data_IF_344997924251
#
_entry.id   IF_344997924251
#
_cell.length_a   1.000
_cell.length_b   1.000
_cell.length_c   1.000
_cell.angle_alpha   90.00
_cell.angle_beta   90.00
_cell.angle_gamma   90.00
#
_symmetry.space_group_name_H-M   'P 1'
#
loop_
_entity.id
_entity.type
_entity.pdbx_description
1 polymer ?
#
# COMPACT_ATOMS: atom_id res chain seq x y z
N UNK A 1 -10.90 0.30 30.45
CA UNK A 1 -9.90 0.25 31.83
C UNK A 1 -10.01 0.03 33.07
N UNK A 2 -10.11 -1.25 34.03
CA UNK A 2 -10.88 -1.37 35.13
C UNK A 2 -10.26 -0.20 35.91
N UNK A 3 -10.38 0.11 36.71
CA UNK A 3 -9.53 0.85 37.80
C UNK A 3 -8.78 0.99 38.68
N UNK A 4 -9.26 -0.72 38.99
CA UNK A 4 -7.98 -1.33 40.08
C UNK A 4 -6.48 -1.88 38.75
N UNK A 5 -6.63 -2.10 38.32
CA UNK A 5 -5.50 -2.42 36.77
C UNK A 5 -4.60 -1.23 36.69
N UNK A 6 -5.17 0.19 37.07
CA UNK A 6 -4.16 1.29 36.74
C UNK A 6 -2.80 1.29 37.26
N UNK A 7 -2.44 0.76 37.98
CA UNK A 7 -1.30 0.54 39.14
C UNK A 7 -0.24 0.06 38.05
N UNK A 8 -1.02 -0.97 36.99
CA UNK A 8 -0.02 -2.09 36.01
C UNK A 8 0.33 -1.41 34.76
N UNK A 9 0.16 -0.26 34.50
CA UNK A 9 0.68 1.01 33.67
C UNK A 9 0.80 2.39 34.10
N UNK A 10 1.28 2.12 35.55
CA UNK A 10 1.83 3.43 35.90
C UNK A 10 3.24 3.74 35.72
N UNK A 11 3.63 3.85 34.66
CA UNK A 11 5.12 4.50 34.43
C UNK A 11 5.70 5.73 34.60
N UNK A 12 6.67 6.15 35.58
CA UNK A 12 7.28 7.60 35.71
C UNK A 12 7.83 7.92 34.63
N UNK A 13 8.59 7.41 33.58
CA UNK A 13 9.07 7.93 32.43
C UNK A 13 8.90 6.68 31.72
N UNK A 14 9.34 7.40 30.54
CA UNK A 14 9.76 6.58 29.44
C UNK A 14 11.02 5.39 29.51
N UNK A 15 11.75 5.79 29.98
CA UNK A 15 12.66 4.57 30.80
C UNK A 15 12.18 3.42 30.81
N UNK A 16 11.22 3.52 32.28
CA UNK A 16 10.21 1.99 32.53
C UNK A 16 9.56 1.70 31.62
N UNK A 17 9.05 2.22 30.69
CA UNK A 17 8.50 1.60 29.55
C UNK A 17 9.37 0.37 28.84
N UNK A 18 10.21 1.49 28.36
CA UNK A 18 11.10 0.58 27.49
C UNK A 18 11.88 -0.51 28.35
N UNK A 19 11.74 -0.50 29.67
CA UNK A 19 12.76 -1.69 30.49
C UNK A 19 11.46 -2.89 30.58
N UNK A 20 10.24 -2.57 30.79
CA UNK A 20 8.96 -3.46 30.31
C UNK A 20 8.95 -3.70 29.16
N UNK A 21 8.71 -3.42 27.96
CA UNK A 21 9.11 -4.14 26.14
C UNK A 21 9.91 -4.68 26.62
N UNK A 22 11.08 -4.08 26.66
CA UNK A 22 12.80 -5.56 26.67
C UNK A 22 12.12 -6.78 27.67
N UNK A 23 11.28 -6.60 28.43
CA UNK A 23 11.01 -7.82 29.35
C UNK A 23 10.12 -8.51 28.79
N UNK A 24 8.77 -7.80 28.04
CA UNK A 24 7.69 -8.49 27.59
C UNK A 24 7.98 -9.20 26.71
N UNK A 25 8.89 -8.28 25.19
CA UNK A 25 9.44 -9.09 24.12
C UNK A 25 11.17 -9.30 24.21
N UNK A 26 11.37 -10.31 24.02
CA UNK A 26 12.88 -10.40 24.01
C UNK A 26 13.73 -10.11 22.51
N UNK A 27 12.90 -9.86 21.39
CA UNK A 27 13.39 -9.03 20.73
C UNK A 27 13.83 -7.76 20.72
N UNK A 28 12.78 -7.01 21.57
CA UNK A 28 13.26 -5.48 22.04
C UNK A 28 14.61 -5.23 23.01
N UNK A 29 14.75 -6.68 23.30
CA UNK A 29 16.67 -6.17 24.43
C UNK A 29 17.74 -5.39 23.99
N UNK A 30 17.72 -4.04 24.76
CA UNK A 30 18.51 -3.04 24.23
C UNK A 30 17.71 -1.83 23.99
N UNK A 31 16.63 -1.90 23.82
CA UNK A 31 15.53 -0.92 23.59
C UNK A 31 15.40 0.13 25.05
N UNK A 32 15.98 -0.17 26.35
CA UNK A 32 15.91 0.55 27.53
C UNK A 32 17.15 1.13 27.51
N UNK A 33 18.02 1.00 27.10
CA UNK A 33 19.52 1.66 26.94
C UNK A 33 19.62 3.53 25.75
N UNK A 34 18.54 3.13 25.57
CA UNK A 34 17.86 4.42 24.61
C UNK A 34 17.74 5.38 25.88
N UNK A 35 18.76 6.50 25.78
CA UNK A 35 18.84 7.64 26.65
C UNK A 35 18.90 9.51 26.22
N UNK A 36 19.76 8.95 25.31
CA UNK A 36 19.86 10.43 24.69
C UNK A 36 19.59 10.46 23.15
N UNK A 37 19.60 11.65 22.73
CA UNK A 37 19.31 12.14 21.38
C UNK A 37 20.18 11.64 20.05
N UNK A 38 20.42 10.59 19.54
CA UNK A 38 21.18 9.97 18.42
C UNK A 38 21.18 8.26 18.72
N UNK A 39 20.82 7.85 20.12
CA UNK A 39 21.00 6.64 20.38
C UNK A 39 19.74 5.99 19.73
N UNK A 40 20.30 4.72 18.70
CA UNK A 40 19.68 3.72 18.25
C UNK A 40 19.59 2.25 18.55
N UNK A 41 18.02 1.77 18.23
CA UNK A 41 18.33 0.26 18.75
C UNK A 41 17.41 -0.40 17.04
N UNK A 42 17.81 -1.31 17.00
CA UNK A 42 17.42 -1.93 15.73
C UNK A 42 16.83 -3.60 16.41
N UNK A 43 15.29 -3.73 16.11
CA UNK A 43 14.76 -5.12 16.45
C UNK A 43 15.25 -6.21 16.36
N UNK A 44 15.50 -6.97 16.97
CA UNK A 44 15.77 -8.38 16.29
C UNK A 44 17.30 -8.45 15.63
N UNK A 45 18.21 -7.22 16.34
CA UNK A 45 19.56 -7.08 15.75
C UNK A 45 20.05 -6.02 14.40
N UNK A 46 21.18 -5.73 14.68
CA UNK A 46 21.58 -4.73 13.33
C UNK A 46 21.77 -5.36 11.94
N UNK A 47 22.03 -6.83 11.98
CA UNK A 47 22.35 -7.92 11.16
C UNK A 47 21.72 -8.88 11.09
N UNK A 48 21.21 -9.95 9.91
CA UNK A 48 20.15 -10.82 9.98
C UNK A 48 20.92 -11.87 10.24
N UNK A 49 22.26 -12.03 9.78
CA UNK A 49 23.15 -12.89 10.36
C UNK A 49 24.54 -12.37 10.87
N UNK A 50 24.41 -12.03 12.36
CA UNK A 50 25.93 -11.27 12.94
C UNK A 50 27.07 -12.31 12.43
N UNK A 51 28.31 -11.35 11.97
CA UNK A 51 29.35 -12.50 12.27
C UNK A 51 29.65 -13.47 10.98
N UNK A 52 28.47 -13.67 10.26
CA UNK A 52 27.78 -14.75 8.58
C UNK A 52 27.16 -15.69 9.74
N UNK A 53 27.06 -15.72 10.33
CA UNK A 53 26.31 -16.73 11.24
C UNK A 53 25.00 -16.24 11.45
N UNK A 54 23.68 -17.40 10.84
CA UNK A 54 22.30 -17.11 10.50
C UNK A 54 21.84 -18.24 12.23
N UNK A 55 20.75 -17.46 12.81
CA UNK A 55 20.42 -17.84 13.68
C UNK A 55 19.61 -19.49 13.59
N UNK A 56 20.17 -20.27 12.96
CA UNK A 56 19.39 -21.36 12.12
C UNK A 56 20.16 -22.56 13.23
N UNK A 57 19.97 -23.64 13.25
CA UNK A 57 20.33 -25.16 13.35
C UNK A 57 22.09 -25.63 13.33
N UNK A 58 22.26 -25.10 12.13
CA UNK A 58 23.47 -25.27 11.05
C UNK A 58 24.34 -23.50 10.93
N UNK A 59 23.52 -22.73 11.52
CA UNK A 59 24.42 -21.63 11.07
C UNK A 59 24.23 -20.87 9.84
N UNK A 60 23.26 -21.57 8.71
CA UNK A 60 23.24 -21.34 7.53
C UNK A 60 22.13 -20.11 7.54
N UNK A 61 21.98 -19.75 6.40
CA UNK A 61 21.35 -19.09 5.97
C UNK A 61 19.98 -19.84 4.58
N UNK A 62 18.92 -20.27 4.90
CA UNK A 62 17.85 -20.84 4.21
C UNK A 62 17.50 -20.25 2.76
N UNK A 63 18.47 -20.40 1.75
CA UNK A 63 17.89 -19.83 0.33
C UNK A 63 16.59 -20.64 -0.11
N UNK A 64 15.80 -20.14 -0.32
CA UNK A 64 14.44 -20.66 -0.93
C UNK A 64 14.13 -20.25 -2.34
N UNK A 65 14.47 -21.20 -3.60
CA UNK A 65 14.02 -20.92 -4.68
C UNK A 65 12.43 -20.16 -4.76
N UNK A 66 12.03 -18.86 -4.84
CA UNK A 66 10.66 -18.68 -5.71
C UNK A 66 10.62 -18.37 -7.18
N UNK A 67 9.70 -19.24 -7.62
CA UNK A 67 9.20 -18.61 -9.18
C UNK A 67 8.70 -17.42 -8.73
N UNK A 68 9.01 -16.64 -9.97
CA UNK A 68 8.59 -15.16 -10.11
C UNK A 68 6.88 -15.45 -10.86
N UNK A 69 5.67 -14.87 -9.75
CA UNK A 69 4.67 -15.01 -10.80
C UNK A 69 4.72 -14.29 -11.70
N UNK A 70 3.71 -14.65 -13.13
CA UNK A 70 3.59 -13.95 -14.18
C UNK A 70 2.32 -13.10 -13.81
N UNK A 71 2.58 -11.84 -13.78
CA UNK A 71 1.30 -10.92 -13.64
C UNK A 71 1.04 -10.53 -15.26
N UNK A 72 -0.53 -11.23 -14.85
CA UNK A 72 -1.49 -11.03 -16.06
C UNK A 72 -2.90 -10.21 -15.81
N UNK A 73 -2.41 -9.25 -17.15
CA UNK A 73 -3.85 -8.64 -16.56
C UNK A 73 -4.68 -8.38 -17.69
N UNK A 74 -5.96 -8.36 -17.94
CA UNK A 74 -6.55 -8.34 -19.55
C UNK A 74 -6.24 -6.86 -19.99
N UNK A 75 -6.38 -6.96 -21.19
CA UNK A 75 -6.05 -6.36 -22.27
C UNK A 75 -6.61 -4.90 -22.11
N UNK A 76 -6.43 -3.56 -22.26
CA UNK A 76 -7.11 -2.02 -21.48
C UNK A 76 -6.88 -1.99 -20.39
N UNK A 77 -6.77 -2.77 -19.46
CA UNK A 77 -6.30 -2.63 -18.21
C UNK A 77 -5.06 -1.93 -17.48
N UNK A 78 -5.21 -1.27 -16.27
CA UNK A 78 -3.91 -0.84 -15.77
C UNK A 78 -4.44 -1.93 -14.29
N UNK A 79 -2.55 -2.08 -14.30
CA UNK A 79 -2.78 -2.77 -12.50
C UNK A 79 -2.97 -1.46 -11.63
N UNK A 80 -3.54 -1.49 -10.61
CA UNK A 80 -3.05 -0.36 -9.58
C UNK A 80 -2.88 -0.38 -8.28
N UNK A 81 -2.21 0.04 -8.11
CA UNK A 81 -1.13 -0.31 -6.29
C UNK A 81 -1.60 1.28 -5.57
N UNK A 82 -2.31 0.68 -3.99
CA UNK A 82 -2.67 1.55 -3.29
C UNK A 82 -1.41 1.83 -2.69
N UNK A 83 -1.18 3.29 -2.36
CA UNK A 83 -0.22 3.90 -1.54
C UNK A 83 -0.06 5.19 -0.44
N UNK A 84 0.62 5.03 0.58
CA UNK A 84 0.51 6.20 1.61
C UNK A 84 1.22 6.94 1.11
N UNK A 85 0.60 8.59 0.83
CA UNK A 85 1.49 9.64 0.55
C UNK A 85 2.26 10.16 2.20
N UNK A 86 3.20 10.72 1.62
CA UNK A 86 3.65 11.56 2.99
C UNK A 86 3.21 12.42 3.43
N UNK A 87 2.46 13.30 2.98
CA UNK A 87 1.21 14.43 3.71
C UNK A 87 0.30 13.33 4.47
N UNK A 88 0.08 12.41 4.35
CA UNK A 88 -0.86 11.66 5.49
C UNK A 88 -0.39 10.28 6.27
N UNK A 89 -0.90 10.28 7.65
CA UNK A 89 -0.28 9.01 8.13
C UNK A 89 -1.40 9.43 9.66
N UNK A 90 -1.00 8.52 10.43
CA UNK A 90 -2.11 8.49 11.91
C UNK A 90 -1.43 9.85 12.39
N UNK A 91 -0.94 10.16 12.27
CA UNK A 91 -0.29 11.56 12.93
C UNK A 91 -0.24 12.94 12.26
N UNK A 92 0.04 12.74 10.93
CA UNK A 92 0.51 13.73 10.05
C UNK A 92 -0.62 13.88 9.00
N UNK A 93 -1.23 14.99 8.63
CA UNK A 93 -2.56 15.21 8.09
C UNK A 93 -2.14 16.80 6.68
N UNK A 94 -2.39 16.12 6.00
CA UNK A 94 -1.53 17.59 4.65
C UNK A 94 -2.38 17.53 3.65
N UNK A 95 -2.42 18.16 3.02
CA UNK A 95 -3.05 18.38 1.56
C UNK A 95 -2.63 17.67 0.69
N UNK A 96 -1.03 17.74 0.24
CA UNK A 96 -0.44 17.46 -0.34
C UNK A 96 0.67 16.63 -0.64
N UNK A 97 1.32 16.11 -1.19
CA UNK A 97 3.03 15.10 -1.02
C UNK A 97 3.64 15.72 -1.42
N UNK A 98 4.71 15.77 -0.31
CA UNK A 98 5.98 16.75 -0.55
C UNK A 98 6.66 16.67 -1.55
N UNK A 99 6.67 15.07 -1.83
CA UNK A 99 7.42 14.67 -2.80
C UNK A 99 6.67 14.83 -4.32
N UNK A 100 5.64 14.40 -4.90
CA UNK A 100 4.74 14.56 -6.04
C UNK A 100 3.89 15.48 -6.13
N UNK A 101 3.60 16.05 -4.90
CA UNK A 101 2.86 17.66 -5.29
C UNK A 101 1.19 17.02 -5.67
N UNK A 102 1.15 15.80 -5.36
CA UNK A 102 -0.27 15.01 -5.51
C UNK A 102 -1.43 14.97 -4.51
N UNK A 103 -2.58 15.31 -4.30
CA UNK A 103 -3.71 15.34 -3.07
C UNK A 103 -4.25 13.75 -3.23
N UNK A 104 -5.00 13.64 -2.34
CA UNK A 104 -5.55 12.35 -1.81
C UNK A 104 -6.42 11.59 -3.34
N UNK A 105 -6.54 12.40 -3.90
CA UNK A 105 -7.66 12.18 -5.04
C UNK A 105 -7.10 11.73 -6.55
N UNK A 106 -5.73 12.56 -6.09
CA UNK A 106 -4.87 11.72 -7.62
C UNK A 106 -4.38 10.84 -8.27
N UNK A 107 -4.88 10.43 -9.50
CA UNK A 107 -4.35 9.06 -9.90
C UNK A 107 -3.04 9.55 -10.40
N UNK A 108 -2.01 8.89 -9.81
CA UNK A 108 -0.57 8.77 -10.73
C UNK A 108 -0.40 7.82 -11.68
N UNK A 109 -0.06 8.61 -13.11
CA UNK A 109 -0.48 8.21 -14.12
C UNK A 109 0.44 8.14 -15.20
N UNK A 110 0.77 7.00 -16.00
CA UNK A 110 2.37 7.44 -16.73
C UNK A 110 1.55 8.59 -17.94
N UNK A 111 2.29 9.62 -18.58
CA UNK A 111 2.16 10.15 -19.41
C UNK A 111 1.72 9.70 -20.75
N UNK A 112 2.74 8.91 -21.44
CA UNK A 112 2.09 7.88 -22.42
C UNK A 112 0.81 7.16 -22.67
N UNK A 113 0.70 7.13 -21.45
CA UNK A 113 -0.65 6.05 -21.14
C UNK A 113 -2.05 6.92 -21.19
N UNK A 114 -1.97 8.09 -20.71
CA UNK A 114 -2.75 9.53 -20.86
C UNK A 114 -2.81 9.85 -22.24
N UNK A 115 -1.87 9.69 -22.94
CA UNK A 115 -2.22 10.41 -24.60
C UNK A 115 -2.48 8.86 -25.47
N UNK A 116 -2.30 7.72 -25.21
CA UNK A 116 -2.96 6.49 -25.81
C UNK A 116 -4.30 6.94 -25.33
N UNK A 117 -4.89 7.50 -24.22
CA UNK A 117 -6.39 7.41 -23.58
C UNK A 117 -7.07 8.85 -24.18
N UNK A 118 -6.42 9.67 -24.53
CA UNK A 118 -6.58 11.35 -24.62
C UNK A 118 -6.71 11.80 -23.31
N UNK A 119 -6.30 12.01 -22.50
CA UNK A 119 -6.64 12.04 -21.40
C UNK A 119 -5.51 13.46 -20.90
N UNK A 120 -5.71 14.64 -20.64
CA UNK A 120 -4.89 15.94 -20.11
C UNK A 120 -4.48 15.72 -18.68
N UNK A 121 -3.20 16.19 -18.05
CA UNK A 121 -2.85 16.51 -16.46
C UNK A 121 -4.04 17.31 -16.11
N UNK A 122 -4.26 16.62 -15.26
CA UNK A 122 -5.25 17.59 -13.89
C UNK A 122 -7.12 17.41 -14.37
N UNK A 123 -7.34 16.53 -15.98
CA UNK A 123 -8.46 16.20 -15.82
C UNK A 123 -9.00 15.27 -15.52
N UNK A 124 -10.57 15.06 -14.63
CA UNK A 124 -11.18 13.88 -14.16
C UNK A 124 -10.87 12.89 -14.79
N UNK A 125 -11.10 11.82 -14.17
CA UNK A 125 -11.22 10.66 -14.31
C UNK A 125 -11.46 9.36 -13.73
N UNK A 126 -11.95 8.22 -14.22
CA UNK A 126 -12.47 7.09 -13.23
C UNK A 126 -11.97 6.07 -13.65
N UNK A 127 -11.05 5.53 -12.34
CA UNK A 127 -10.83 4.29 -12.28
C UNK A 127 -11.82 3.41 -11.81
N UNK A 128 -12.30 2.08 -12.21
CA UNK A 128 -13.32 1.15 -11.66
C UNK A 128 -13.01 -0.43 -12.07
N UNK A 129 -13.29 -0.92 -11.73
CA UNK A 129 -13.44 -3.13 -11.75
C UNK A 129 -14.46 -3.33 -11.09
N UNK A 130 -14.98 -4.39 -10.99
CA UNK A 130 -15.94 -5.17 -10.08
C UNK A 130 -16.06 -4.92 -8.39
N UNK A 131 -14.90 -4.08 -8.00
CA UNK A 131 -15.13 -4.55 -6.41
C UNK A 131 -15.39 -2.77 -6.53
N UNK A 132 -15.05 -1.70 -7.39
CA UNK A 132 -16.09 -0.17 -6.82
C UNK A 132 -15.15 0.64 -8.25
N UNK A 133 -15.49 2.04 -7.65
CA UNK A 133 -15.29 3.34 -8.28
C UNK A 133 -14.22 4.09 -7.16
N UNK A 134 -13.20 4.80 -7.95
CA UNK A 134 -12.63 6.08 -7.82
C UNK A 134 -12.44 7.07 -8.68
N UNK A 135 -13.46 8.07 -8.21
CA UNK A 135 -13.44 9.23 -8.99
C UNK A 135 -12.09 10.08 -8.20
N UNK A 136 -10.83 10.22 -9.53
CA UNK A 136 -9.89 11.41 -9.38
C UNK A 136 -9.90 12.29 -10.38
N UNK A 137 -8.27 13.02 -10.41
CA UNK A 137 -7.75 13.39 -11.74
C UNK A 137 -6.35 12.73 -11.92
N UNK A 138 -6.45 12.62 -13.27
CA UNK A 138 -4.76 12.51 -14.21
C UNK A 138 -3.83 13.59 -13.01
N UNK A 139 -2.87 12.66 -12.59
CA UNK A 139 -1.49 13.75 -12.11
C UNK A 139 -0.18 12.64 -12.91
N UNK A 140 0.47 13.32 -13.69
CA UNK A 140 1.67 12.53 -14.43
C UNK A 140 2.63 12.75 -13.61
N UNK A 141 3.12 11.57 -13.31
CA UNK A 141 4.43 10.87 -12.61
C UNK A 141 4.85 10.06 -13.64
N UNK A 142 5.87 9.07 -12.91
CA UNK A 142 7.36 8.18 -13.31
C UNK A 142 7.15 6.81 -12.66
N UNK A 143 5.54 6.54 -13.03
CA UNK A 143 5.06 5.08 -13.05
C UNK A 143 5.02 4.54 -14.08
N UNK A 144 5.36 3.04 -14.03
CA UNK A 144 6.01 1.76 -15.42
C UNK A 144 4.23 1.93 -16.50
N UNK A 145 4.57 2.26 -17.27
CA UNK A 145 3.10 2.17 -18.41
C UNK A 145 2.56 0.91 -18.19
N UNK A 146 1.07 0.71 -17.92
CA UNK A 146 0.36 0.19 -18.03
C UNK A 146 -0.11 0.50 -16.38
N UNK A 147 0.59 0.71 -15.19
CA UNK A 147 0.11 1.28 -14.05
C UNK A 147 -0.68 2.42 -13.50
N UNK A 148 -1.06 2.38 -12.47
CA UNK A 148 -1.54 3.64 -11.90
C UNK A 148 -1.44 3.34 -10.23
N UNK A 149 -1.17 4.34 -9.54
CA UNK A 149 -1.16 4.43 -8.24
C UNK A 149 -2.26 5.48 -7.38
N UNK A 150 -2.79 4.92 -6.55
CA UNK A 150 -3.82 5.68 -5.65
C UNK A 150 -3.68 5.78 -4.14
N UNK A 151 -4.00 6.95 -3.38
CA UNK A 151 -3.39 7.45 -1.99
C UNK A 151 -4.68 5.98 -1.47
N UNK A 152 -3.54 5.68 -0.37
CA UNK A 152 -4.80 4.52 0.88
C UNK A 152 -4.92 6.03 1.43
N UNK A 153 -6.04 5.61 2.00
CA UNK A 153 -7.52 4.86 1.83
C UNK A 153 -8.23 4.99 0.83
N UNK A 154 -8.25 5.79 0.26
CA UNK A 154 -9.05 6.42 -0.43
C UNK A 154 -9.21 5.23 -1.96
N UNK A 155 -8.28 4.81 -2.17
CA UNK A 155 -8.08 3.82 -3.08
C UNK A 155 -8.63 2.26 -2.77
N UNK A 156 -8.74 2.14 -1.63
CA UNK A 156 -9.11 0.86 -1.29
C UNK A 156 -10.14 0.17 -1.94
N UNK A 157 -11.16 1.47 -2.15
CA UNK A 157 -12.70 1.05 -3.06
C UNK A 157 -12.15 0.01 -4.07
N UNK A 158 -11.19 -0.46 -4.91
CA UNK A 158 -10.99 -0.73 -6.17
C UNK A 158 -9.94 -2.21 -5.82
N UNK A 159 -9.89 -2.06 -4.18
CA UNK A 159 -9.11 -3.53 -3.96
C UNK A 159 -10.06 -4.61 -3.62
N UNK A 160 -9.75 -6.18 -3.81
CA UNK A 160 -10.43 -7.49 -3.76
C UNK A 160 -10.73 -7.00 -2.22
N UNK A 161 -12.09 -7.50 -1.77
CA UNK A 161 -12.43 -7.66 -0.74
C UNK A 161 -12.25 -9.18 -0.43
N UNK A 162 -11.97 -9.92 1.07
CA UNK A 162 -11.71 -10.94 1.16
C UNK A 162 -10.59 -12.02 0.21
N UNK A 163 -9.50 -11.01 -0.66
CA UNK A 163 -8.69 -11.99 -1.16
C UNK A 163 -6.84 -11.35 -0.04
N UNK A 164 -6.26 -12.81 0.04
CA UNK A 164 -5.33 -12.74 1.33
C UNK A 164 -4.37 -13.76 0.52
N UNK A 165 -3.18 -12.99 0.70
CA UNK A 165 -2.25 -14.04 0.69
C UNK A 165 -1.93 -14.99 1.61
N UNK A 166 -1.58 -16.72 1.54
CA UNK A 166 -2.35 -17.93 1.70
C UNK A 166 -1.58 -18.00 3.49
N UNK A 167 0.12 -17.48 3.51
CA UNK A 167 0.64 -17.65 4.71
C UNK A 167 0.68 -16.72 5.88
N UNK A 168 0.67 -15.45 5.30
CA UNK A 168 0.89 -13.97 6.16
C UNK A 168 -0.69 -13.73 6.49
N UNK A 169 -1.69 -13.83 5.67
CA UNK A 169 -3.65 -13.10 5.61
C UNK A 169 -2.92 -11.47 5.39
N UNK A 170 -1.91 -11.60 4.81
CA UNK A 170 -1.65 -10.24 3.86
C UNK A 170 -2.69 -9.72 2.79
N UNK A 171 -3.99 -8.51 2.71
CA UNK A 171 -4.59 -8.79 1.73
C UNK A 171 -3.74 -7.90 0.64
N UNK A 172 -4.43 -8.55 -0.58
CA UNK A 172 -3.90 -8.00 -2.01
C UNK A 172 -4.36 -6.60 -2.34
N UNK A 173 -3.46 -6.28 -2.25
CA UNK A 173 -3.14 -4.61 -2.38
C UNK A 173 -3.32 -4.19 -4.09
N UNK A 174 -3.01 -4.90 -4.67
CA UNK A 174 -3.14 -4.60 -6.18
C UNK A 174 -4.83 -5.22 -6.93
N UNK A 175 -4.55 -4.35 -7.92
CA UNK A 175 -6.37 -4.92 -8.92
C UNK A 175 -5.91 -4.09 -10.23
N UNK A 176 -6.71 -4.77 -11.28
CA UNK A 176 -6.86 -4.24 -12.36
C UNK A 176 -7.95 -3.43 -12.16
N UNK A 177 -7.78 -2.60 -13.30
CA UNK A 177 -8.97 -1.55 -12.93
C UNK A 177 -8.96 -1.02 -14.69
N UNK A 178 -9.81 -0.22 -15.20
CA UNK A 178 -10.24 0.08 -16.45
C UNK A 178 -10.03 1.98 -15.98
N UNK A 179 -9.55 2.61 -16.82
CA UNK A 179 -9.47 3.93 -16.75
C UNK A 179 -10.05 4.46 -18.08
N UNK A 180 -10.87 5.66 -17.52
CA UNK A 180 -12.18 6.45 -18.13
C UNK A 180 -12.02 7.88 -17.71
N UNK A 181 -12.15 8.60 -18.92
CA UNK A 181 -12.63 10.18 -18.67
C UNK A 181 -13.91 10.36 -17.90
N UNK A 182 -14.06 10.92 -17.00
CA UNK A 182 -15.15 10.81 -15.76
C UNK A 182 -16.24 11.58 -17.19
N UNK A 183 -16.41 12.24 -17.98
CA UNK A 183 -16.95 12.55 -18.69
C UNK A 183 -18.01 11.67 -19.61
N UNK A 184 -17.01 10.70 -20.37
CA UNK A 184 -17.28 9.49 -21.34
C UNK A 184 -17.91 8.47 -19.93
N UNK A 185 -17.50 7.95 -19.03
CA UNK A 185 -18.16 7.08 -17.51
C UNK A 185 -19.54 7.33 -17.46
N UNK A 186 -19.33 9.08 -16.87
CA UNK A 186 -21.27 9.84 -16.98
C UNK A 186 -22.01 9.15 -18.05
N UNK A 187 -21.54 9.36 -19.32
CA UNK A 187 -22.14 9.45 -20.63
C UNK A 187 -22.93 8.20 -20.58
N UNK A 188 -22.38 6.92 -20.16
CA UNK A 188 -22.92 5.49 -20.46
C UNK A 188 -23.47 5.32 -18.96
N UNK A 189 -23.92 5.91 -18.08
CA UNK A 189 -24.79 6.06 -16.70
C UNK A 189 -25.36 4.53 -16.75
N UNK A 190 -26.03 4.06 -17.70
CA UNK A 190 -26.19 2.73 -17.51
C UNK A 190 -25.38 1.26 -16.67
N UNK A 191 -25.94 1.38 -15.60
CA UNK A 191 -24.72 0.30 -14.91
C UNK A 191 -24.88 -0.83 -15.80
N UNK A 192 -25.61 -1.46 -16.26
CA UNK A 192 -25.24 -2.39 -17.14
C UNK A 192 -24.01 -2.19 -18.25
N UNK A 193 -23.94 -1.19 -18.68
CA UNK A 193 -22.65 -0.62 -19.80
C UNK A 193 -21.28 -1.23 -19.17
N UNK A 194 -21.07 -0.30 -17.70
CA UNK A 194 -20.02 -0.65 -17.17
C UNK A 194 -19.92 -2.39 -16.62
N UNK A 195 -20.86 -2.92 -15.72
CA UNK A 195 -20.87 -4.35 -15.58
C UNK A 195 -20.34 -5.13 -17.23
N UNK A 196 -21.06 -4.36 -18.27
CA UNK A 196 -20.90 -5.94 -19.92
C UNK A 196 -19.41 -5.24 -20.09
N UNK A 197 -18.89 -3.94 -19.75
CA UNK A 197 -17.37 -3.29 -20.28
C UNK A 197 -16.97 -4.28 -19.57
N UNK A 198 -16.91 -4.32 -18.17
CA UNK A 198 -15.72 -4.98 -17.38
C UNK A 198 -15.80 -6.64 -17.84
N UNK A 199 -17.28 -7.80 -17.84
CA UNK A 199 -16.72 -8.80 -18.08
C UNK A 199 -16.32 -8.85 -19.86
N UNK A 200 -16.65 -7.87 -20.56
CA UNK A 200 -16.06 -8.15 -22.21
C UNK A 200 -14.33 -7.95 -21.58
N UNK A 201 -14.18 -7.06 -20.92
CA UNK A 201 -12.74 -7.59 -20.61
C UNK A 201 -11.72 -8.59 -20.20
N UNK A 202 -12.57 -8.66 -18.95
CA UNK A 202 -12.30 -10.09 -18.16
C UNK A 202 -12.59 -11.31 -19.06
N UNK A 203 -13.33 -11.45 -20.05
CA UNK A 203 -13.32 -12.76 -20.98
C UNK A 203 -12.34 -12.88 -21.90
N UNK A 204 -11.40 -11.79 -21.95
CA UNK A 204 -10.39 -11.95 -23.59
C UNK A 204 -9.07 -12.90 -22.45
N UNK A 205 -9.68 -12.58 -21.35
CA UNK A 205 -8.26 -13.44 -20.82
C UNK A 205 -8.06 -15.05 -20.63
N UNK A 206 -9.12 -15.80 -20.64
CA UNK A 206 -9.37 -17.06 -20.73
C UNK A 206 -9.00 -17.67 -21.95
#
# INVERSE_FOLDING_TARGET
>A
MKPAESHLINFKNAEEIRKEIAVANPNYNGIQHLKERGDVFQWGGAWLCEDGICPTPDGKGNLIPVEIPELRKPEGHFYVSTRRGKQFNSMIYGDRDPFTNADRYDILINEKDCEKLDINEGEAIVAYNKHGIFHGRAKFANVKEGNIAVHWPEGNVLIPESVYEQYAGIPEYNAAVIIEKAETYYAHKDTKYVEKRIEELEMEVL
#
